data_IF_675516080201
#
_entry.id   IF_675516080201
#
_cell.length_a   1.000
_cell.length_b   1.000
_cell.length_c   1.000
_cell.angle_alpha   90.00
_cell.angle_beta   90.00
_cell.angle_gamma   90.00
#
_symmetry.space_group_name_H-M   'P 1'
#
loop_
_entity.id
_entity.type
_entity.pdbx_description
1 polymer ?
#
# COMPACT_ATOMS: atom_id res chain seq x y z
N UNK A 1 6.84 14.57 28.31
CA UNK A 1 7.47 13.03 28.23
C UNK A 1 6.73 12.22 27.72
N UNK A 2 7.50 11.85 26.70
CA UNK A 2 7.61 10.82 25.86
C UNK A 2 7.12 9.50 26.63
N UNK A 3 5.90 8.82 26.47
CA UNK A 3 5.85 7.58 27.11
C UNK A 3 6.83 6.39 26.21
N UNK A 4 7.81 5.59 27.40
CA UNK A 4 8.97 4.64 26.68
C UNK A 4 7.83 3.65 26.34
N UNK A 5 7.46 3.33 24.99
CA UNK A 5 7.09 1.64 24.34
C UNK A 5 7.27 0.87 25.22
N UNK A 6 6.68 0.34 25.91
CA UNK A 6 7.21 -0.85 26.51
C UNK A 6 6.89 -2.17 25.54
N UNK A 7 8.00 -2.78 25.86
CA UNK A 7 8.17 -3.99 25.31
C UNK A 7 6.93 -5.29 25.70
N UNK A 8 6.09 -5.73 24.30
CA UNK A 8 5.05 -6.72 24.80
C UNK A 8 5.78 -8.06 24.46
N UNK A 9 5.82 -8.89 25.87
CA UNK A 9 6.91 -10.66 25.83
C UNK A 9 5.52 -11.62 25.30
N UNK A 10 4.39 -10.82 25.01
CA UNK A 10 3.20 -11.97 24.44
C UNK A 10 2.86 -11.83 23.54
N UNK A 11 3.74 -10.86 22.49
CA UNK A 11 3.46 -10.54 20.73
C UNK A 11 3.32 -11.80 20.40
N UNK A 12 2.60 -12.26 19.55
CA UNK A 12 2.86 -13.52 18.73
C UNK A 12 2.47 -12.75 17.39
N UNK A 13 1.90 -11.99 17.13
CA UNK A 13 1.33 -11.61 15.80
C UNK A 13 1.21 -10.00 15.45
N UNK A 14 2.19 -9.41 15.02
CA UNK A 14 2.35 -8.15 14.84
C UNK A 14 1.38 -7.65 13.04
N UNK A 15 0.73 -6.65 13.13
CA UNK A 15 -0.03 -6.37 11.93
C UNK A 15 1.10 -4.91 11.65
N UNK A 16 1.65 -4.70 10.57
CA UNK A 16 2.01 -3.62 10.66
C UNK A 16 2.05 -3.35 8.59
N UNK A 17 1.66 -1.28 8.92
CA UNK A 17 2.19 -0.47 8.03
C UNK A 17 3.65 -0.74 7.53
N UNK A 18 3.84 -0.22 6.29
CA UNK A 18 5.30 -0.30 5.33
C UNK A 18 5.78 0.97 5.81
N UNK A 19 4.95 1.98 5.22
CA UNK A 19 5.83 3.39 4.81
C UNK A 19 5.30 4.12 5.83
N UNK A 20 6.79 4.46 6.33
CA UNK A 20 6.82 5.27 7.60
C UNK A 20 7.18 4.63 8.83
N UNK A 21 6.82 3.28 8.55
CA UNK A 21 6.49 2.50 10.41
C UNK A 21 7.82 1.60 9.96
N UNK A 22 7.86 0.76 8.56
CA UNK A 22 8.82 -0.28 8.47
C UNK A 22 10.34 0.53 7.74
N UNK A 23 10.05 1.17 6.86
CA UNK A 23 10.65 1.53 5.79
C UNK A 23 9.88 3.35 5.31
N UNK A 24 11.18 4.30 4.99
CA UNK A 24 10.60 5.41 4.18
C UNK A 24 10.32 4.99 2.97
N UNK A 25 9.41 5.77 2.43
CA UNK A 25 8.82 5.59 0.83
C UNK A 25 10.00 5.35 -0.24
N UNK A 26 9.64 4.73 -0.88
CA UNK A 26 10.39 4.34 -2.05
C UNK A 26 12.42 4.25 -1.68
N UNK A 27 12.28 3.60 -0.16
CA UNK A 27 13.91 3.25 -0.01
C UNK A 27 13.68 1.76 1.11
N UNK A 28 14.42 0.91 0.73
CA UNK A 28 15.02 0.14 1.03
C UNK A 28 14.96 0.42 2.91
N UNK A 29 14.52 -0.69 4.00
CA UNK A 29 14.31 -0.63 5.33
C UNK A 29 15.86 -0.59 6.34
N UNK A 30 15.95 0.23 6.85
CA UNK A 30 17.50 0.56 7.37
C UNK A 30 17.85 -1.03 8.19
N UNK A 31 18.73 -0.93 8.01
CA UNK A 31 19.41 -2.63 8.63
C UNK A 31 19.47 -3.09 10.42
N UNK A 32 19.00 -1.45 10.20
CA UNK A 32 18.82 -1.85 12.24
C UNK A 32 17.21 -2.22 11.93
N UNK A 33 16.43 -1.82 11.55
CA UNK A 33 15.24 -2.31 11.35
C UNK A 33 15.13 -3.82 10.75
N UNK A 34 15.83 -4.08 9.85
CA UNK A 34 15.52 -5.37 9.78
C UNK A 34 16.33 -6.34 10.64
N UNK A 35 17.70 -5.81 11.15
CA UNK A 35 17.54 -6.67 11.92
C UNK A 35 16.98 -7.09 13.47
N UNK A 36 16.29 -6.20 13.97
CA UNK A 36 15.07 -6.14 14.62
C UNK A 36 13.86 -6.93 14.56
N UNK A 37 13.42 -7.00 12.89
CA UNK A 37 12.69 -7.80 12.35
C UNK A 37 12.80 -9.07 12.41
N UNK A 38 14.15 -9.49 12.40
CA UNK A 38 14.62 -10.78 11.99
C UNK A 38 14.94 -11.39 13.28
N UNK A 39 15.04 -10.56 14.41
CA UNK A 39 14.93 -11.01 16.27
C UNK A 39 13.77 -11.42 16.49
N UNK A 40 13.15 -10.59 16.10
CA UNK A 40 11.42 -10.88 16.49
C UNK A 40 10.84 -12.18 16.08
N UNK A 41 11.31 -12.18 14.44
CA UNK A 41 10.37 -13.37 13.83
C UNK A 41 11.26 -14.90 14.33
N UNK A 42 12.93 -14.89 14.75
CA UNK A 42 13.63 -15.56 15.39
C UNK A 42 13.03 -16.31 16.68
N UNK A 43 12.42 -15.21 17.64
CA UNK A 43 11.70 -15.68 18.84
C UNK A 43 10.40 -15.96 18.67
N UNK A 44 9.83 -16.31 17.37
CA UNK A 44 8.89 -16.99 16.95
C UNK A 44 7.54 -16.34 16.71
N UNK A 45 8.10 -14.65 16.63
CA UNK A 45 6.82 -14.01 16.29
C UNK A 45 6.26 -13.99 14.85
N UNK A 46 5.39 -12.90 14.57
CA UNK A 46 4.52 -13.32 12.91
C UNK A 46 4.45 -12.26 12.46
N UNK A 47 4.82 -11.27 11.56
CA UNK A 47 4.74 -10.41 11.14
C UNK A 47 3.87 -10.57 9.90
N UNK A 48 2.27 -9.51 10.02
CA UNK A 48 1.72 -9.35 8.56
C UNK A 48 1.81 -7.85 8.32
N UNK A 49 2.30 -7.54 6.93
CA UNK A 49 2.56 -6.23 6.53
C UNK A 49 1.34 -5.89 5.54
N UNK A 50 0.64 -4.49 6.29
CA UNK A 50 -0.40 -3.97 5.11
C UNK A 50 0.06 -2.65 4.81
N UNK A 51 0.23 -2.55 3.40
CA UNK A 51 0.74 -1.66 2.57
C UNK A 51 -0.05 -1.31 1.45
N UNK A 52 -0.22 -0.24 0.81
CA UNK A 52 -0.62 0.50 -0.49
C UNK A 52 -0.05 0.48 -1.13
N UNK A 53 1.06 -0.33 -0.91
CA UNK A 53 2.43 -0.38 -2.06
C UNK A 53 2.87 -1.40 -3.02
N UNK A 54 3.00 -1.87 -3.32
CA UNK A 54 3.54 -3.07 -4.46
C UNK A 54 3.84 -4.18 -3.67
N UNK A 55 3.82 -5.51 -4.12
CA UNK A 55 4.06 -7.19 -3.47
C UNK A 55 5.70 -6.55 -3.88
N UNK A 56 6.04 -6.55 -4.83
CA UNK A 56 7.65 -6.34 -5.85
C UNK A 56 8.55 -5.54 -4.55
N UNK A 57 7.81 -4.33 -3.89
CA UNK A 57 8.43 -3.39 -3.57
C UNK A 57 8.68 -3.64 -2.15
N UNK A 58 7.98 -4.72 -1.10
CA UNK A 58 8.13 -5.17 0.08
C UNK A 58 9.13 -6.00 -0.16
N UNK A 59 9.36 -6.82 -1.23
CA UNK A 59 9.64 -8.05 -1.46
C UNK A 59 11.59 -7.06 -1.55
N UNK A 60 12.06 -6.31 -2.74
CA UNK A 60 12.96 -5.62 -2.69
C UNK A 60 13.38 -4.64 -1.60
N UNK A 61 12.41 -4.34 -0.45
CA UNK A 61 13.34 -3.44 0.28
C UNK A 61 12.87 -3.73 1.59
N UNK A 62 12.78 -5.12 1.86
CA UNK A 62 11.69 -5.51 3.18
C UNK A 62 12.70 -7.00 3.19
N UNK A 63 11.73 -7.66 2.49
CA UNK A 63 12.21 -9.26 3.08
C UNK A 63 13.04 -9.89 2.09
N UNK A 64 13.80 -9.36 1.08
CA UNK A 64 14.89 -10.08 0.30
C UNK A 64 16.21 -9.90 1.39
N UNK A 65 16.08 -8.98 2.30
CA UNK A 65 16.83 -8.73 3.48
C UNK A 65 16.79 -9.33 4.72
N UNK A 66 15.96 -9.48 4.59
CA UNK A 66 15.26 -11.19 5.49
C UNK A 66 16.14 -12.65 5.25
N UNK A 67 16.73 -13.27 6.06
CA UNK A 67 16.97 -14.61 6.03
C UNK A 67 15.50 -15.45 4.98
N UNK A 68 16.00 -16.34 4.33
CA UNK A 68 14.99 -17.06 3.51
C UNK A 68 14.44 -17.61 4.94
N UNK A 69 14.77 -18.60 5.62
CA UNK A 69 14.51 -19.24 6.72
C UNK A 69 13.16 -18.75 7.81
N UNK A 70 13.62 -17.38 7.39
CA UNK A 70 12.58 -16.76 8.78
C UNK A 70 11.22 -16.37 7.87
N UNK A 71 11.27 -16.05 6.41
CA UNK A 71 10.31 -15.51 5.81
C UNK A 71 9.14 -16.26 5.77
N UNK A 72 8.95 -17.16 5.78
CA UNK A 72 7.98 -18.65 5.93
C UNK A 72 6.77 -18.19 7.10
N UNK A 73 7.13 -17.22 8.08
CA UNK A 73 6.40 -16.33 9.62
C UNK A 73 5.99 -15.15 9.21
N UNK A 74 6.20 -14.65 7.33
CA UNK A 74 5.91 -13.20 6.79
C UNK A 74 4.42 -13.57 6.30
N UNK A 75 3.36 -12.43 6.34
CA UNK A 75 2.43 -11.89 5.24
C UNK A 75 2.18 -11.00 4.80
N UNK A 76 2.23 -10.82 3.44
CA UNK A 76 1.76 -9.28 3.10
C UNK A 76 0.39 -9.22 2.00
N UNK A 77 0.16 -8.16 2.61
CA UNK A 77 -1.20 -7.75 1.89
C UNK A 77 -0.90 -6.64 1.11
N UNK A 78 -0.59 -6.60 0.10
CA UNK A 78 -0.20 -5.08 -0.77
C UNK A 78 -1.42 -4.57 -1.23
N UNK A 79 -1.43 -3.63 -2.22
CA UNK A 79 -2.44 -2.91 -3.29
C UNK A 79 -3.69 -2.40 -1.96
N UNK A 80 -3.32 -1.62 -0.63
CA UNK A 80 -4.44 -1.88 0.33
C UNK A 80 -4.71 -2.46 0.70
N UNK A 81 -4.80 -3.86 0.69
CA UNK A 81 -5.78 -5.19 0.91
C UNK A 81 -6.11 -6.31 -0.22
N UNK A 82 -5.62 -5.67 -1.40
CA UNK A 82 -6.08 -6.27 -2.74
C UNK A 82 -5.86 -7.89 -2.83
N UNK A 83 -4.38 -8.01 -2.30
CA UNK A 83 -4.42 -9.62 -2.11
C UNK A 83 -3.03 -9.63 -0.67
N UNK A 84 -3.14 -10.98 -0.33
CA UNK A 84 -2.73 -11.45 0.66
C UNK A 84 -1.43 -12.72 -0.16
N UNK A 85 -0.31 -12.34 -0.03
CA UNK A 85 0.84 -13.52 0.24
C UNK A 85 1.48 -13.60 1.08
N UNK A 86 2.52 -15.16 1.23
CA UNK A 86 3.02 -15.37 1.60
C UNK A 86 4.11 -16.28 1.28
N UNK A 87 5.04 -16.98 2.09
CA UNK A 87 6.53 -17.52 1.69
C UNK A 87 5.86 -19.19 1.58
N UNK A 88 7.22 -20.10 1.14
CA UNK A 88 7.21 -21.27 1.37
C UNK A 88 8.19 -21.76 2.31
N UNK A 89 8.28 -23.30 3.30
CA UNK A 89 9.22 -23.04 3.96
C UNK A 89 10.46 -23.19 3.82
N UNK A 90 10.90 -22.94 2.43
CA UNK A 90 11.86 -22.39 1.86
C UNK A 90 12.54 -21.08 1.52
N UNK A 91 11.49 -20.10 1.68
CA UNK A 91 11.50 -18.34 2.14
C UNK A 91 11.59 -18.03 0.85
N UNK A 92 10.88 -19.39 -0.13
CA UNK A 92 10.65 -18.62 -1.64
C UNK A 92 8.97 -17.89 -1.68
N UNK A 93 8.24 -16.65 -2.45
CA UNK A 93 7.60 -16.75 -2.41
C UNK A 93 6.46 -17.55 -3.00
N UNK A 94 5.10 -17.48 -2.63
CA UNK A 94 4.21 -18.68 -2.98
C UNK A 94 3.96 -18.57 -4.79
N UNK A 95 3.66 -19.25 -5.46
CA UNK A 95 3.01 -18.99 -6.92
C UNK A 95 1.83 -18.30 -7.12
N UNK A 96 0.90 -18.27 -6.22
CA UNK A 96 -0.23 -18.19 -5.93
C UNK A 96 -0.34 -16.89 -4.24
N UNK A 97 -1.16 -16.17 -4.44
CA UNK A 97 -1.96 -15.55 -3.41
C UNK A 97 -2.86 -16.35 -2.49
N UNK A 98 -2.96 -16.18 -1.30
CA UNK A 98 -4.21 -17.01 -0.46
C UNK A 98 -5.19 -16.17 -0.19
N UNK A 99 -5.26 -14.84 -1.13
CA UNK A 99 -6.63 -13.88 -1.06
C UNK A 99 -6.26 -12.85 -2.57
N UNK A 100 -7.70 -12.62 -3.18
CA UNK A 100 -7.00 -12.13 -4.16
C UNK A 100 -8.85 -11.71 -4.68
N UNK A 101 -8.56 -10.40 -4.37
CA UNK A 101 -9.68 -9.90 -4.83
C UNK A 101 -9.83 -9.55 -6.36
N UNK A 102 -9.10 -9.35 -7.08
CA UNK A 102 -8.81 -8.99 -7.90
C UNK A 102 -8.64 -9.93 -8.94
N UNK A 103 -8.34 -11.21 -8.73
CA UNK A 103 -8.17 -12.68 -9.40
C UNK A 103 -9.94 -13.46 -9.46
N UNK A 104 -10.31 -12.80 -8.15
CA UNK A 104 -11.51 -13.23 -7.87
C UNK A 104 -12.78 -12.31 -8.63
N UNK A 105 -12.45 -11.33 -9.31
CA UNK A 105 -13.28 -10.38 -9.53
C UNK A 105 -12.84 -10.01 -10.68
N UNK A 106 -12.42 -10.17 -11.54
CA UNK A 106 -11.73 -9.45 -12.85
C UNK A 106 -11.42 -10.71 -13.74
N UNK A 107 -12.06 -10.70 -14.85
CA UNK A 107 -11.66 -11.51 -16.03
C UNK A 107 -10.37 -10.99 -16.70
N UNK A 108 -9.78 -11.82 -17.68
CA UNK A 108 -8.98 -11.11 -18.51
C UNK A 108 -9.24 -9.79 -19.75
N UNK A 109 -10.36 -9.78 -19.73
CA UNK A 109 -11.31 -8.66 -20.92
C UNK A 109 -11.32 -7.66 -19.39
N UNK A 110 -11.82 -7.78 -18.79
CA UNK A 110 -11.87 -6.85 -17.38
C UNK A 110 -10.45 -6.04 -17.20
N UNK A 111 -9.91 -6.83 -17.10
CA UNK A 111 -8.40 -6.77 -17.00
C UNK A 111 -7.68 -5.74 -18.21
N UNK A 112 -7.49 -6.05 -19.13
CA UNK A 112 -7.34 -5.37 -20.20
C UNK A 112 -8.26 -3.88 -20.60
N UNK A 113 -9.48 -4.20 -20.36
CA UNK A 113 -10.22 -2.70 -20.38
C UNK A 113 -9.52 -1.62 -19.75
N UNK A 114 -9.51 -2.58 -18.20
CA UNK A 114 -8.99 -1.37 -17.07
C UNK A 114 -7.95 -0.73 -17.65
N UNK A 115 -7.02 -1.23 -18.34
CA UNK A 115 -5.53 -0.58 -18.57
C UNK A 115 -6.03 0.36 -19.86
N UNK A 116 -6.81 0.01 -20.60
CA UNK A 116 -7.46 0.65 -21.36
C UNK A 116 -7.88 1.91 -21.39
N UNK A 117 -8.64 2.44 -20.40
CA UNK A 117 -8.91 3.16 -19.47
C UNK A 117 -7.62 4.22 -19.37
N UNK A 118 -6.78 3.63 -18.50
CA UNK A 118 -5.60 4.41 -18.05
C UNK A 118 -4.76 4.56 -19.36
N UNK A 119 -4.38 4.17 -20.30
CA UNK A 119 -4.25 4.65 -21.98
C UNK A 119 -4.80 5.36 -22.31
N UNK A 120 -6.05 5.86 -22.07
CA UNK A 120 -6.52 6.89 -23.00
C UNK A 120 -6.59 8.07 -21.85
N UNK A 121 -6.68 7.78 -20.26
CA UNK A 121 -6.18 8.90 -19.76
C UNK A 121 -5.16 10.07 -20.08
N UNK A 122 -3.73 8.86 -19.84
CA UNK A 122 -2.73 9.25 -20.22
C UNK A 122 -2.55 9.85 -21.66
N UNK A 123 -3.10 9.64 -22.77
CA UNK A 123 -3.36 10.30 -24.10
C UNK A 123 -4.25 12.07 -23.91
N UNK A 124 -5.59 11.58 -23.11
CA UNK A 124 -5.98 12.77 -22.92
C UNK A 124 -5.27 13.92 -22.41
N UNK A 125 -4.56 13.52 -21.43
CA UNK A 125 -4.08 14.57 -20.53
C UNK A 125 -2.66 14.87 -21.04
N UNK A 126 -2.38 14.16 -21.93
CA UNK A 126 -1.09 14.27 -22.86
C UNK A 126 0.49 14.18 -21.85
N UNK A 127 -0.40 12.77 -20.73
CA UNK A 127 1.12 12.49 -19.49
C UNK A 127 1.66 11.45 -20.39
N UNK A 128 2.71 12.24 -19.67
CA UNK A 128 4.49 10.84 -20.33
C UNK A 128 4.69 10.55 -18.91
N UNK A 129 4.73 9.23 -19.21
CA UNK A 129 4.82 7.96 -18.06
C UNK A 129 5.79 7.41 -18.09
N UNK A 130 6.82 7.54 -16.54
CA UNK A 130 7.77 6.57 -16.46
C UNK A 130 7.37 6.14 -15.18
N UNK A 131 8.71 4.84 -15.06
CA UNK A 131 8.83 3.64 -13.89
C UNK A 131 8.53 4.62 -12.86
N UNK A 132 8.12 3.84 -11.72
CA UNK A 132 8.02 4.49 -10.46
C UNK A 132 9.73 4.43 -9.85
N UNK A 133 10.30 5.36 -8.88
CA UNK A 133 11.18 5.67 -8.41
C UNK A 133 11.41 6.44 -7.16
N UNK A 134 12.10 6.85 -6.51
CA UNK A 134 12.07 7.26 -5.93
C UNK A 134 12.19 9.54 -5.97
N UNK A 135 11.35 9.83 -5.47
CA UNK A 135 11.16 11.53 -6.04
C UNK A 135 12.35 11.95 -6.20
N UNK A 136 13.36 11.89 -5.47
CA UNK A 136 14.41 12.79 -6.22
C UNK A 136 15.43 12.10 -7.17
N UNK A 137 15.18 10.46 -7.04
CA UNK A 137 16.03 10.23 -8.88
C UNK A 137 15.19 11.02 -10.15
N UNK A 138 13.92 10.75 -9.59
CA UNK A 138 12.74 11.37 -10.79
C UNK A 138 13.02 12.82 -11.01
N UNK A 139 13.26 13.31 -9.92
CA UNK A 139 13.82 15.25 -10.47
C UNK A 139 14.60 15.38 -11.28
N UNK A 140 15.85 14.92 -10.61
CA UNK A 140 17.41 14.30 -11.77
C UNK A 140 17.71 13.85 -12.84
N UNK A 141 16.36 12.90 -12.97
CA UNK A 141 16.65 11.97 -14.50
C UNK A 141 15.78 12.96 -15.53
N UNK A 142 14.38 12.71 -14.96
CA UNK A 142 13.17 13.57 -15.65
C UNK A 142 13.09 15.07 -15.42
N UNK A 143 12.92 15.41 -14.60
CA UNK A 143 12.72 16.91 -14.45
C UNK A 143 11.45 17.58 -13.30
N UNK A 144 11.25 18.38 -13.77
CA UNK A 144 9.77 19.13 -13.07
C UNK A 144 8.94 19.29 -13.82
N UNK A 145 8.73 18.95 -15.35
CA UNK A 145 7.62 18.98 -16.01
C UNK A 145 6.11 18.73 -15.17
N UNK A 146 4.92 18.96 -15.05
CA UNK A 146 3.62 18.67 -14.47
C UNK A 146 3.33 17.74 -15.62
N UNK A 147 3.40 16.89 -16.68
CA UNK A 147 3.23 16.22 -17.29
C UNK A 147 3.88 15.07 -17.30
N UNK A 148 4.88 14.85 -16.91
CA UNK A 148 5.90 13.71 -16.61
C UNK A 148 5.45 13.08 -15.04
N UNK A 149 5.24 12.10 -14.94
CA UNK A 149 4.53 11.05 -14.37
C UNK A 149 4.76 9.65 -13.96
N UNK A 150 5.02 9.49 -12.94
CA UNK A 150 5.28 8.13 -12.55
C UNK A 150 3.98 7.18 -12.76
N UNK A 151 3.85 5.78 -13.57
CA UNK A 151 2.83 5.33 -13.62
C UNK A 151 3.51 3.82 -12.78
N UNK A 152 2.70 3.00 -12.39
CA UNK A 152 2.67 2.13 -11.42
C UNK A 152 1.96 0.72 -11.88
N UNK A 153 1.85 0.27 -12.64
CA UNK A 153 0.79 -1.31 -12.51
C UNK A 153 0.88 -2.27 -11.58
N UNK A 154 0.90 -2.42 -10.27
CA UNK A 154 0.75 -3.08 -9.46
C UNK A 154 0.00 -4.75 -9.61
N UNK A 155 -0.88 -4.83 -10.72
CA UNK A 155 -2.28 -5.96 -11.34
C UNK A 155 -3.32 -4.99 -10.59
N UNK A 156 -3.67 -5.93 -9.09
CA UNK A 156 -4.59 -5.23 -8.60
C UNK A 156 -4.85 -3.34 -8.13
N UNK A 157 -3.57 -2.70 -8.38
CA UNK A 157 -4.20 -1.55 -8.56
C UNK A 157 -2.93 -0.73 -9.19
N UNK A 158 -3.49 0.13 -9.76
CA UNK A 158 -2.63 1.01 -10.99
C UNK A 158 -2.24 2.34 -10.48
N UNK A 159 -1.14 2.95 -10.35
CA UNK A 159 -1.37 4.00 -9.39
C UNK A 159 -0.27 5.32 -10.68
N UNK A 160 -1.09 6.44 -10.85
CA UNK A 160 -0.70 7.56 -10.83
C UNK A 160 0.53 8.33 -10.18
N UNK A 161 1.94 8.68 -10.42
CA UNK A 161 2.12 9.23 -9.20
C UNK A 161 2.71 10.93 -9.65
N UNK A 162 1.47 11.89 -9.61
CA UNK A 162 1.59 13.20 -10.48
C UNK A 162 2.50 14.09 -9.18
N UNK A 163 4.05 13.93 -9.17
CA UNK A 163 4.78 14.49 -8.32
C UNK A 163 4.79 15.78 -8.68
N UNK A 164 4.45 16.18 -10.03
CA UNK A 164 4.92 17.49 -10.78
C UNK A 164 3.71 18.04 -11.02
N UNK A 165 2.56 17.58 -10.32
CA UNK A 165 1.24 18.27 -11.14
C UNK A 165 0.53 18.80 -9.55
N UNK A 166 1.21 19.21 -8.56
CA UNK A 166 0.65 20.01 -7.07
C UNK A 166 0.64 21.25 -7.02
N UNK A 167 -0.25 21.97 -7.12
CA UNK A 167 0.11 23.10 -6.05
C UNK A 167 0.65 23.86 -7.93
N UNK A 168 0.23 23.51 -9.02
CA UNK A 168 0.22 24.48 -10.32
C UNK A 168 0.61 25.71 -10.64
N UNK A 169 1.51 26.38 -10.68
CA UNK A 169 1.95 27.65 -10.95
C UNK A 169 1.07 28.19 -12.50
N UNK A 170 0.51 29.64 -12.28
CA UNK A 170 0.08 30.33 -13.71
C UNK A 170 0.65 30.36 -14.91
N UNK A 171 1.74 29.96 -15.07
CA UNK A 171 3.01 29.59 -15.86
C UNK A 171 2.80 27.98 -16.22
N UNK A 172 2.62 27.42 -15.26
CA UNK A 172 2.65 25.72 -15.81
C UNK A 172 0.77 25.50 -16.15
N UNK A 173 0.05 26.08 -15.48
CA UNK A 173 -1.00 26.01 -16.13
C UNK A 173 -1.43 27.21 -17.87
N UNK A 174 -0.78 27.88 -18.20
CA UNK A 174 -0.62 28.13 -19.80
C UNK A 174 -0.29 27.44 -20.49
N UNK A 175 0.60 26.50 -19.86
CA UNK A 175 1.10 25.12 -20.92
C UNK A 175 -0.46 24.22 -21.07
N UNK A 176 -1.45 23.92 -20.14
CA UNK A 176 -2.44 22.98 -20.64
C UNK A 176 -3.06 23.09 -21.62
N UNK A 177 -3.61 22.00 -22.28
CA UNK A 177 -4.68 22.43 -23.17
C UNK A 177 -5.89 22.01 -22.54
N UNK A 178 -5.94 21.90 -21.01
CA UNK A 178 -7.52 21.64 -20.53
C UNK A 178 -7.40 23.01 -18.91
N UNK A 179 -8.46 23.12 -18.30
CA UNK A 179 -8.57 23.72 -17.29
C UNK A 179 -8.19 22.69 -15.89
N UNK A 180 -7.38 23.39 -14.91
CA UNK A 180 -7.32 22.36 -13.60
C UNK A 180 -7.72 23.49 -12.62
N UNK A 181 -8.91 23.31 -11.90
CA UNK A 181 -9.78 23.64 -11.00
C UNK A 181 -9.05 23.72 -9.76
N UNK A 182 -9.37 25.42 -8.86
CA UNK A 182 -8.53 25.45 -7.30
C UNK A 182 -9.61 24.55 -6.60
N UNK A 183 -8.25 23.63 -6.03
CA UNK A 183 -9.27 23.13 -5.21
C UNK A 183 -9.08 23.34 -3.64
N UNK A 184 -9.59 23.34 -2.70
CA UNK A 184 -8.85 23.71 -1.47
C UNK A 184 -7.39 24.37 -1.42
N UNK A 185 -7.53 25.79 -2.05
CA UNK A 185 -6.39 26.64 -2.35
C UNK A 185 -5.78 25.76 -3.32
N UNK A 186 -5.63 24.88 -4.13
CA UNK A 186 -4.55 24.65 -4.71
C UNK A 186 -5.29 24.35 -6.29
N UNK A 187 -4.06 23.79 -7.17
CA UNK A 187 -4.10 23.32 -8.35
C UNK A 187 -3.93 22.47 -8.52
N UNK A 188 -4.28 20.94 -8.62
CA UNK A 188 -3.80 19.87 -8.46
C UNK A 188 -4.40 18.58 -10.13
N UNK A 189 -3.31 18.84 -10.69
CA UNK A 189 -3.52 17.79 -11.83
C UNK A 189 -3.93 16.31 -11.59
N UNK A 190 -3.97 15.80 -10.89
CA UNK A 190 -4.78 15.02 -10.32
C UNK A 190 -6.42 14.80 -9.82
N UNK A 191 -7.21 16.35 -9.51
CA UNK A 191 -8.52 16.07 -9.66
C UNK A 191 -8.75 16.32 -11.30
N UNK A 192 -9.03 16.91 -12.37
CA UNK A 192 -9.57 16.58 -13.78
C UNK A 192 -8.90 15.23 -13.64
N UNK A 193 -8.09 14.73 -13.82
CA UNK A 193 -7.95 13.27 -14.37
C UNK A 193 -8.94 11.99 -13.61
N UNK A 194 -9.00 12.62 -11.91
CA UNK A 194 -9.63 11.81 -11.32
C UNK A 194 -10.89 11.83 -11.58
N UNK A 195 -11.37 13.17 -12.01
CA UNK A 195 -13.00 13.51 -12.60
C UNK A 195 -13.40 12.48 -13.99
N UNK A 196 -12.39 12.92 -14.70
CA UNK A 196 -12.53 12.08 -15.91
C UNK A 196 -12.22 10.61 -15.83
N UNK A 197 -11.82 9.78 -14.69
CA UNK A 197 -11.59 8.38 -14.99
C UNK A 197 -12.74 7.71 -14.34
N UNK A 198 -13.90 8.75 -13.31
CA UNK A 198 -14.37 8.31 -12.94
C UNK A 198 -15.78 7.88 -14.02
N UNK A 199 -15.84 9.22 -14.80
CA UNK A 199 -16.78 9.15 -16.02
C UNK A 199 -16.81 7.58 -16.94
N UNK A 200 -14.85 7.40 -17.46
CA UNK A 200 -14.90 6.00 -18.42
C UNK A 200 -15.03 5.03 -17.29
N UNK A 201 -14.74 5.08 -16.21
CA UNK A 201 -14.96 3.69 -15.63
C UNK A 201 -16.31 3.61 -15.51
N UNK A 202 -17.28 4.63 -15.31
CA UNK A 202 -18.48 4.33 -15.27
C UNK A 202 -19.25 3.82 -16.63
N UNK A 203 -18.28 4.03 -17.81
CA UNK A 203 -19.15 3.78 -19.11
C UNK A 203 -18.73 2.38 -19.50
N UNK A 204 -17.74 1.80 -18.97
CA UNK A 204 -16.92 0.16 -18.94
C UNK A 204 -17.47 -0.48 -17.97
N UNK A 205 -18.45 0.05 -16.73
CA UNK A 205 -19.05 -0.89 -15.58
C UNK A 205 -17.67 -1.87 -14.92
N UNK A 206 -16.54 -1.35 -14.95
CA UNK A 206 -15.42 -1.85 -14.29
C UNK A 206 -15.55 -1.39 -12.76
N UNK A 207 -15.39 -2.66 -11.73
CA UNK A 207 -15.75 -2.32 -10.16
C UNK A 207 -14.13 -1.16 -9.50
N UNK A 208 -13.89 -0.19 -9.99
CA UNK A 208 -12.46 0.13 -9.91
C UNK A 208 -12.91 1.79 -9.58
N UNK A 209 -12.12 2.04 -8.22
CA UNK A 209 -12.66 3.65 -7.40
C UNK A 209 -10.82 4.48 -7.77
N UNK A 210 -11.29 5.47 -8.53
CA UNK A 210 -10.36 6.57 -8.43
C UNK A 210 -9.84 7.15 -6.98
N UNK A 211 -9.02 7.25 -6.69
CA UNK A 211 -8.94 7.76 -5.15
C UNK A 211 -7.51 8.55 -4.86
N UNK A 212 -7.34 9.09 -3.87
CA UNK A 212 -6.45 10.00 -3.95
C UNK A 212 -5.28 9.40 -2.84
N UNK A 213 -3.99 9.28 -3.34
CA UNK A 213 -2.86 8.62 -2.66
C UNK A 213 -1.78 8.80 -2.02
N UNK A 214 -1.74 8.95 -0.55
CA UNK A 214 -0.42 9.77 -0.38
C UNK A 214 -0.71 11.06 -0.55
N UNK A 215 0.65 12.08 -0.77
CA UNK A 215 0.73 13.35 -1.40
C UNK A 215 0.53 13.97 -2.34
N UNK A 216 1.02 12.69 -3.52
CA UNK A 216 0.73 13.29 -5.02
C UNK A 216 0.07 11.88 -6.23
N UNK A 217 0.22 10.83 -5.13
CA UNK A 217 -0.60 9.64 -6.00
C UNK A 217 -1.83 9.53 -6.34
N UNK A 218 -2.68 9.32 -7.43
CA UNK A 218 -3.96 9.25 -7.70
C UNK A 218 -3.86 7.30 -7.40
N UNK A 219 -4.26 6.31 -7.07
CA UNK A 219 -5.02 5.28 -7.05
C UNK A 219 -5.82 4.75 -7.94
N UNK A 220 -5.59 3.89 -8.75
CA UNK A 220 -7.20 3.21 -9.44
C UNK A 220 -6.68 1.87 -8.44
N UNK A 221 -7.80 1.56 -7.87
CA UNK A 221 -8.34 0.59 -6.70
C UNK A 221 -9.40 -0.34 -6.91
N UNK A 222 -9.42 -1.65 -7.07
CA UNK A 222 -10.70 -2.46 -6.87
C UNK A 222 -11.12 -2.14 -5.96
N UNK A 223 -12.65 -2.09 -6.14
CA UNK A 223 -13.64 -1.54 -4.98
C UNK A 223 -14.19 -2.59 -3.81
N UNK A 224 -14.16 -2.04 -2.90
CA UNK A 224 -14.17 -2.91 -1.50
C UNK A 224 -12.85 -3.23 -0.72
N UNK A 225 -11.86 -2.75 -1.54
CA UNK A 225 -10.42 -3.35 -0.87
C UNK A 225 -10.30 -2.28 0.16
N UNK A 226 -9.57 -2.42 1.31
CA UNK A 226 -9.39 -2.45 2.55
C UNK A 226 -8.38 -2.74 3.27
N UNK A 227 -7.46 -2.12 4.36
CA UNK A 227 -6.33 -2.95 4.89
C UNK A 227 -7.30 -4.11 5.92
N UNK A 228 -8.73 -3.41 6.45
CA UNK A 228 -9.52 -4.15 7.18
C UNK A 228 -9.80 -5.35 6.49
N UNK A 229 -10.72 -5.38 5.44
CA UNK A 229 -10.66 -6.57 4.72
C UNK A 229 -9.78 -7.96 4.69
N UNK A 230 -8.30 -7.55 4.13
CA UNK A 230 -7.54 -8.45 4.01
C UNK A 230 -7.08 -8.95 5.55
N UNK A 231 -7.09 -7.86 6.27
CA UNK A 231 -6.41 -8.90 7.96
C UNK A 231 -8.09 -9.10 8.08
N UNK A 232 -9.42 -9.49 8.05
CA UNK A 232 -10.39 -10.00 8.23
C UNK A 232 -10.26 -11.49 7.58
N UNK A 233 -10.11 -11.32 6.31
CA UNK A 233 -9.71 -12.43 5.13
C UNK A 233 -8.79 -13.39 5.71
N UNK A 234 -7.58 -12.69 6.37
CA UNK A 234 -6.34 -13.98 6.92
C UNK A 234 -7.03 -14.42 7.98
N UNK A 235 -7.54 -14.04 9.13
CA UNK A 235 -8.00 -14.19 10.35
C UNK A 235 -9.17 -15.27 10.49
N UNK A 236 -9.63 -15.22 9.19
CA UNK A 236 -11.02 -16.10 8.98
C UNK A 236 -10.47 -17.24 8.53
N UNK A 237 -9.33 -17.64 8.25
CA UNK A 237 -8.81 -18.45 7.26
C UNK A 237 -7.99 -19.53 7.97
N UNK A 238 -8.27 -20.63 8.77
CA UNK A 238 -7.06 -21.66 9.41
C UNK A 238 -6.20 -21.77 8.63
N UNK A 239 -6.36 -22.23 7.21
CA UNK A 239 -5.67 -22.72 6.47
C UNK A 239 -4.14 -21.65 5.91
N UNK A 240 -4.58 -20.08 6.24
CA UNK A 240 -3.54 -18.89 5.84
C UNK A 240 -3.11 -18.97 7.31
N UNK A 241 -3.63 -18.83 8.67
CA UNK A 241 -3.26 -18.97 9.86
C UNK A 241 -1.83 -20.32 10.06
N UNK A 242 -2.25 -21.50 9.94
CA UNK A 242 -1.28 -22.82 9.81
C UNK A 242 -0.03 -22.60 8.93
N UNK A 243 -0.15 -21.51 7.83
CA UNK A 243 1.19 -21.62 7.16
C UNK A 243 1.96 -20.62 7.35
N UNK A 244 1.81 -20.10 8.97
CA UNK A 244 2.90 -19.64 9.83
C UNK A 244 2.86 -19.91 11.04
N UNK A 245 2.71 -20.85 10.84
CA UNK A 245 2.38 -21.89 12.63
C UNK A 245 1.23 -21.26 13.26
N UNK A 246 0.23 -20.20 13.16
CA UNK A 246 -0.83 -20.04 13.87
C UNK A 246 -2.24 -20.88 13.93
N UNK A 247 -2.96 -20.68 14.50
CA UNK A 247 -4.18 -21.12 14.90
C UNK A 247 -5.56 -19.85 15.12
N UNK A 248 -6.82 -20.08 14.94
CA UNK A 248 -7.89 -19.54 15.10
C UNK A 248 -8.07 -18.82 17.14
N UNK A 249 -7.38 -19.76 17.54
CA UNK A 249 -7.42 -19.38 19.15
C UNK A 249 -5.90 -18.32 18.73
N UNK A 250 -5.48 -18.64 18.60
CA UNK A 250 -3.99 -17.42 18.78
C UNK A 250 -4.42 -16.18 18.38
N UNK A 251 -5.31 -16.15 17.48
CA UNK A 251 -5.42 -14.86 16.87
C UNK A 251 -6.83 -14.03 17.69
N UNK A 252 -6.97 -14.59 18.99
CA UNK A 252 -8.66 -14.51 19.84
C UNK A 252 -8.33 -13.48 20.99
N UNK A 253 -7.29 -13.96 21.19
CA UNK A 253 -6.24 -13.27 22.19
C UNK A 253 -5.95 -11.81 21.89
N UNK A 254 -6.71 -10.50 22.56
CA UNK A 254 -6.21 -9.31 22.14
C UNK A 254 -4.28 -8.96 22.84
N UNK A 255 -3.91 -9.40 23.79
CA UNK A 255 -2.89 -8.91 24.55
C UNK A 255 -1.18 -9.70 23.57
N UNK A 256 -1.61 -10.64 22.46
CA UNK A 256 -0.81 -11.59 21.45
C UNK A 256 -0.96 -10.29 20.39
N UNK A 257 -1.58 -9.21 20.07
CA UNK A 257 -1.49 -8.91 19.31
C UNK A 257 -1.35 -7.40 19.00
N UNK A 258 -0.69 -6.64 18.56
CA UNK A 258 -0.58 -5.69 18.10
C UNK A 258 -0.44 -4.78 16.29
N UNK A 259 -0.67 -3.81 16.51
CA UNK A 259 -0.68 -3.05 15.24
C UNK A 259 0.29 -1.92 15.01
N UNK A 260 1.06 -1.58 14.22
CA UNK A 260 2.15 -0.96 13.97
C UNK A 260 1.73 -0.28 12.82
N UNK A 261 2.05 1.66 13.22
CA UNK A 261 1.87 2.36 11.94
C UNK A 261 2.16 4.11 12.31
N UNK A 262 1.69 4.44 11.53
CA UNK A 262 2.35 6.17 11.30
C UNK A 262 1.05 6.55 11.04
N UNK A 263 -0.15 6.47 10.49
CA UNK A 263 -1.26 7.10 10.38
C UNK A 263 -2.62 6.88 11.34
N UNK A 264 -2.43 6.83 12.69
CA UNK A 264 -3.72 6.58 13.41
C UNK A 264 -4.66 7.85 13.04
N UNK A 265 -4.60 8.55 12.85
CA UNK A 265 -5.49 10.00 13.09
C UNK A 265 -6.75 9.65 12.47
N UNK A 266 -7.74 11.18 13.03
CA UNK A 266 -9.47 9.84 12.69
C UNK A 266 -9.77 11.06 11.50
N UNK A 267 -8.71 11.35 10.92
CA UNK A 267 -8.97 12.82 9.55
C UNK A 267 -7.95 12.44 8.56
N UNK A 268 -8.38 11.02 7.69
CA UNK A 268 -7.44 10.89 7.04
C UNK A 268 -6.35 9.42 7.30
N UNK A 269 -5.91 8.94 8.48
CA UNK A 269 -5.60 7.90 8.85
C UNK A 269 -5.94 6.06 8.60
N UNK A 270 -4.84 6.15 7.58
CA UNK A 270 -5.04 4.90 6.98
C UNK A 270 -5.07 3.49 7.45
N UNK A 271 -4.21 3.05 9.12
CA UNK A 271 -3.34 2.49 9.50
C UNK A 271 -4.91 2.12 10.93
N UNK A 272 -5.54 3.09 11.47
CA UNK A 272 -6.97 3.04 11.88
C UNK A 272 -7.70 1.64 10.93
N UNK A 273 -7.38 1.43 9.79
CA UNK A 273 -8.06 0.75 8.98
C UNK A 273 -7.47 -0.86 9.78
N UNK A 274 -6.39 -0.72 10.23
CA UNK A 274 -5.85 -1.87 10.64
C UNK A 274 -6.62 -2.64 11.86
N UNK A 275 -6.27 -1.60 13.12
CA UNK A 275 -7.17 -1.68 14.44
C UNK A 275 -8.59 -1.97 14.30
N UNK A 276 -9.37 -0.84 13.59
CA UNK A 276 -10.88 -1.44 13.04
C UNK A 276 -10.93 -2.57 12.88
N UNK A 277 -9.64 -3.70 12.33
CA UNK A 277 -10.24 -4.80 12.05
C UNK A 277 -10.45 -5.85 13.17
N UNK A 278 -9.61 -5.50 14.30
CA UNK A 278 -9.30 -6.24 15.71
C UNK A 278 -10.49 -5.87 16.30
N UNK A 279 -10.06 -6.63 17.89
CA UNK A 279 -10.62 -6.24 18.91
C UNK A 279 -9.93 -4.82 19.18
N UNK A 280 -11.22 -3.75 20.06
CA UNK A 280 -10.62 -2.76 20.79
C UNK A 280 -9.39 -2.76 21.67
N UNK A 281 -9.48 -3.80 22.07
CA UNK A 281 -8.31 -4.09 23.03
C UNK A 281 -6.44 -4.19 22.61
N UNK A 282 -6.79 -4.64 21.46
CA UNK A 282 -5.62 -4.88 20.68
C UNK A 282 -4.63 -3.79 21.04
N UNK A 283 -3.48 -3.19 21.19
CA UNK A 283 -2.86 -2.74 21.28
C UNK A 283 -2.48 -1.96 19.89
N UNK A 284 -2.30 -0.43 20.00
CA UNK A 284 -1.14 0.13 18.38
C UNK A 284 -0.40 1.02 18.86
N UNK A 285 0.65 0.52 18.17
CA UNK A 285 1.99 1.69 18.48
C UNK A 285 2.27 2.35 16.93
N UNK A 286 2.34 3.57 17.67
CA UNK A 286 2.14 4.90 16.97
C UNK A 286 3.96 5.29 16.23
N UNK A 287 4.50 5.16 15.25
CA UNK A 287 5.81 5.05 14.95
C UNK A 287 6.08 6.68 14.33
N UNK A 288 5.39 7.83 15.02
CA UNK A 288 5.48 8.94 13.95
C UNK A 288 6.25 9.71 15.10
N UNK A 289 7.45 10.44 14.65
CA UNK A 289 8.10 11.05 15.37
C UNK A 289 7.26 12.50 15.74
N UNK A 290 7.27 12.72 17.17
CA UNK A 290 6.38 13.42 18.03
C UNK A 290 7.47 15.09 17.55
N UNK A 291 6.91 15.94 16.90
CA UNK A 291 8.00 17.06 16.98
C UNK A 291 7.88 17.89 18.14
#
# INVERSE_FOLDING_TARGET
MSEKITYNNQLRLAFSDVDETIADVYTPADPEMITELSLYLQDGGKLFMVTGGSLARVQRDITDHIDPSLRHDILISHCSGAEVWGFTDTGSLRDEPFYSVYEETFTPEMKEAWRDVIVQLVAEFALRTHPAQPKIDFWDTIGRDPLDIMLDDRGPQITMEVVNGIDLTDEQLSKLSYSVPLTHGKRDLRTPIKERSIELLKETGLPITPRFGGNFALDFAVEGVSKTTSIKSVLTKPEVLATIGLKLEDVQNPAELEVWGDKFGVNGGTDRHMSEALAPEVRSIDFRKED
#
